data_IF_676435140716
#
_entry.id   IF_676435140716
#
_cell.length_a   1.000
_cell.length_b   1.000
_cell.length_c   1.000
_cell.angle_alpha   90.00
_cell.angle_beta   90.00
_cell.angle_gamma   90.00
#
_symmetry.space_group_name_H-M   'P 1'
#
loop_
_entity.id
_entity.type
_entity.pdbx_description
1 polymer ?
#
# COMPACT_ATOMS: atom_id res chain seq x y z
N UNK A 1 17.31 19.50 6.59
CA UNK A 1 16.08 19.78 7.05
C UNK A 1 15.96 18.43 7.30
N UNK A 2 14.95 17.99 8.68
CA UNK A 2 14.60 17.23 9.44
C UNK A 2 13.67 16.06 8.10
N UNK A 3 14.31 14.58 7.28
CA UNK A 3 13.15 14.03 7.11
C UNK A 3 12.42 13.64 7.93
N UNK A 4 11.22 13.92 7.89
CA UNK A 4 10.21 13.68 8.56
C UNK A 4 9.47 12.37 7.88
N UNK A 5 9.30 11.14 8.55
CA UNK A 5 8.68 9.64 8.00
C UNK A 5 7.04 10.78 8.48
N UNK A 6 6.67 10.27 6.68
CA UNK A 6 5.18 10.65 7.21
C UNK A 6 4.11 10.16 8.16
N UNK A 7 3.87 9.99 8.99
CA UNK A 7 3.20 9.49 10.09
C UNK A 7 1.34 9.67 9.70
N UNK A 8 0.61 8.88 9.93
CA UNK A 8 -0.83 9.38 9.27
C UNK A 8 -1.13 10.84 10.25
N UNK A 9 -2.25 11.36 9.60
CA UNK A 9 -2.57 12.57 10.57
C UNK A 9 -3.99 12.06 10.76
N UNK A 10 -4.02 12.54 11.77
CA UNK A 10 -5.41 12.67 12.73
C UNK A 10 -6.34 14.06 12.66
N UNK A 11 -7.70 13.00 12.34
CA UNK A 11 -8.38 14.70 12.26
C UNK A 11 -9.66 14.33 12.86
N UNK A 12 -10.39 15.54 13.50
CA UNK A 12 -11.41 15.21 14.69
C UNK A 12 -12.64 16.53 13.93
N UNK A 13 -14.16 16.29 13.69
CA UNK A 13 -15.05 17.06 13.70
C UNK A 13 -16.10 16.89 14.63
N UNK A 14 -16.56 18.02 15.27
CA UNK A 14 -16.79 18.36 16.17
C UNK A 14 -18.61 18.68 15.99
N UNK A 15 -19.70 19.17 16.58
CA UNK A 15 -20.59 19.57 16.56
C UNK A 15 -20.61 20.54 17.77
N UNK A 16 -21.44 21.46 17.38
CA UNK A 16 -21.69 22.76 18.18
C UNK A 16 -21.57 22.81 19.83
N UNK A 17 -21.80 21.51 20.19
CA UNK A 17 -21.88 21.21 22.20
C UNK A 17 -20.72 19.92 22.05
N UNK A 18 -19.61 19.74 20.99
CA UNK A 18 -18.45 19.61 21.52
C UNK A 18 -18.28 18.33 20.96
N UNK A 19 -19.09 17.49 20.74
CA UNK A 19 -19.26 16.35 20.35
C UNK A 19 -18.75 15.63 19.35
N UNK A 20 -17.76 14.43 19.02
CA UNK A 20 -17.15 14.15 18.22
C UNK A 20 -18.25 13.45 17.01
N UNK A 21 -18.18 13.49 15.68
CA UNK A 21 -19.01 12.77 14.79
C UNK A 21 -18.11 12.06 13.84
N UNK A 22 -16.75 12.91 13.60
CA UNK A 22 -16.55 11.94 12.71
C UNK A 22 -14.39 12.13 13.27
N UNK A 23 -14.07 10.75 13.09
CA UNK A 23 -12.44 10.56 13.07
C UNK A 23 -11.88 9.90 12.18
N UNK A 24 -10.82 10.65 11.55
CA UNK A 24 -9.78 10.16 10.57
C UNK A 24 -8.38 10.46 10.23
N UNK A 25 -7.91 9.05 11.07
CA UNK A 25 -6.37 9.05 10.67
C UNK A 25 -6.01 8.66 9.10
N UNK A 26 -5.10 9.33 8.68
CA UNK A 26 -4.83 8.59 6.89
C UNK A 26 -3.89 9.44 6.75
N UNK A 27 -3.14 9.03 5.49
CA UNK A 27 -1.89 9.09 5.07
C UNK A 27 -2.64 9.74 3.31
N UNK A 28 -2.09 10.82 2.85
CA UNK A 28 -2.98 11.38 1.51
C UNK A 28 -2.11 11.18 0.45
N UNK A 29 -1.17 10.94 -0.42
CA UNK A 29 -0.45 10.75 -1.45
C UNK A 29 -1.36 11.88 -3.08
N UNK A 30 -0.95 12.64 -3.49
CA UNK A 30 -1.41 13.30 -4.29
C UNK A 30 -0.69 13.27 -6.13
N UNK A 31 -1.01 13.13 -7.29
CA UNK A 31 -0.57 13.10 -8.15
C UNK A 31 -1.48 14.34 -9.14
N UNK A 32 -1.15 15.41 -9.33
CA UNK A 32 -1.57 16.26 -10.14
C UNK A 32 -1.01 15.90 -11.60
N UNK A 33 -1.71 16.10 -12.41
CA UNK A 33 -1.51 16.50 -14.17
C UNK A 33 -1.71 17.84 -14.42
N UNK A 34 -0.62 18.72 -14.77
CA UNK A 34 -1.11 20.12 -14.89
C UNK A 34 -0.45 20.66 -16.37
N UNK A 35 -0.70 22.00 -16.59
CA UNK A 35 0.23 22.32 -18.02
C UNK A 35 1.07 23.76 -17.68
N UNK A 36 2.20 23.49 -17.63
CA UNK A 36 3.53 24.20 -18.01
C UNK A 36 3.50 24.69 -19.15
N UNK A 37 3.89 26.18 -19.74
CA UNK A 37 4.17 26.59 -21.00
C UNK A 37 3.61 25.46 -22.43
N UNK A 38 2.39 24.87 -22.04
CA UNK A 38 2.08 24.21 -23.16
C UNK A 38 2.26 22.73 -22.75
N UNK A 39 3.28 22.47 -22.49
CA UNK A 39 3.63 20.75 -21.91
C UNK A 39 2.67 20.32 -20.64
N UNK A 40 2.53 18.95 -20.89
CA UNK A 40 1.98 18.65 -19.69
C UNK A 40 3.47 18.16 -18.58
N UNK A 41 2.97 18.11 -17.45
CA UNK A 41 3.86 17.98 -16.15
C UNK A 41 3.11 17.28 -15.25
N UNK A 42 3.48 16.51 -14.18
CA UNK A 42 2.79 15.74 -13.14
C UNK A 42 3.61 16.69 -11.19
N UNK A 43 3.00 16.95 -10.37
CA UNK A 43 3.88 17.36 -9.66
C UNK A 43 2.60 16.18 -8.35
N UNK A 44 3.63 15.56 -7.15
CA UNK A 44 3.54 14.90 -6.42
C UNK A 44 3.91 15.34 -4.82
N UNK A 45 2.50 15.09 -4.52
CA UNK A 45 2.39 15.67 -2.70
C UNK A 45 2.02 15.21 -1.85
N UNK A 46 2.52 14.49 -0.47
CA UNK A 46 1.43 14.50 0.44
C UNK A 46 0.60 15.16 1.03
N UNK A 47 -0.23 15.02 1.33
CA UNK A 47 -0.89 16.00 2.58
C UNK A 47 -0.20 16.33 3.95
N UNK A 48 0.20 17.59 4.03
CA UNK A 48 1.27 17.57 4.75
C UNK A 48 0.51 18.19 6.46
N UNK A 49 1.42 17.57 7.02
CA UNK A 49 1.06 17.68 8.66
C UNK A 49 0.05 19.13 8.88
N UNK A 50 0.79 20.35 8.00
CA UNK A 50 -0.11 21.48 8.69
C UNK A 50 -1.86 21.53 7.83
N UNK A 51 -1.95 20.39 7.48
CA UNK A 51 -3.35 20.33 7.22
C UNK A 51 -4.22 20.18 8.42
N UNK A 52 -5.91 20.66 8.24
CA UNK A 52 -6.15 21.02 9.46
C UNK A 52 -8.05 20.78 9.05
N UNK A 53 -8.96 20.52 9.95
CA UNK A 53 -9.90 20.69 9.75
C UNK A 53 -10.91 22.23 9.60
N UNK A 54 -11.18 22.33 8.54
CA UNK A 54 -12.37 23.47 7.86
C UNK A 54 -13.39 23.62 8.42
N UNK A 55 -13.61 24.86 8.22
CA UNK A 55 -14.88 24.88 8.98
C UNK A 55 -16.50 24.68 8.63
N UNK A 56 -15.73 24.16 7.23
CA UNK A 56 -17.05 23.56 6.28
C UNK A 56 -17.17 22.28 6.76
N UNK A 57 -16.54 21.74 7.11
CA UNK A 57 -16.90 20.19 7.88
C UNK A 57 -17.81 20.56 9.28
N UNK A 58 -18.89 19.35 8.87
CA UNK A 58 -19.75 19.26 9.57
C UNK A 58 -20.36 17.94 10.35
N UNK A 59 -20.64 17.62 11.08
CA UNK A 59 -21.47 16.49 11.67
C UNK A 59 -22.89 16.09 10.96
N UNK A 60 -23.08 16.75 10.00
CA UNK A 60 -24.71 16.66 9.52
C UNK A 60 -25.39 17.32 10.36
N UNK A 61 -26.67 17.18 9.93
CA UNK A 61 -28.32 17.13 11.01
C UNK A 61 -29.15 15.92 10.94
N UNK A 62 -29.83 15.15 11.86
CA UNK A 62 -30.22 14.00 11.52
C UNK A 62 -31.09 14.29 10.47
N UNK A 63 -31.09 13.00 9.66
CA UNK A 63 -32.01 13.01 8.58
C UNK A 63 -32.10 14.28 7.65
N UNK A 64 -31.50 15.39 7.74
CA UNK A 64 -31.31 16.62 6.70
C UNK A 64 -30.17 16.73 5.72
N UNK A 65 -29.19 16.22 6.44
CA UNK A 65 -27.83 16.47 5.83
C UNK A 65 -26.20 15.33 6.50
N UNK A 66 -26.09 15.01 5.83
CA UNK A 66 -25.11 13.38 6.32
C UNK A 66 -23.38 14.49 6.69
N UNK A 67 -22.51 14.11 7.45
CA UNK A 67 -21.33 14.58 7.95
C UNK A 67 -20.55 14.69 6.56
N UNK A 68 -19.69 15.59 6.65
CA UNK A 68 -18.43 16.26 5.88
C UNK A 68 -17.27 16.32 6.62
N UNK A 69 -16.20 15.65 6.03
CA UNK A 69 -14.74 16.27 6.41
C UNK A 69 -13.86 17.18 5.62
N UNK A 70 -13.65 18.02 5.65
CA UNK A 70 -12.99 19.00 4.62
C UNK A 70 -11.48 19.10 5.40
N UNK A 71 -10.46 18.71 4.69
CA UNK A 71 -9.09 18.69 5.23
C UNK A 71 -8.48 20.43 4.57
N UNK A 72 -8.48 21.66 4.78
CA UNK A 72 -8.06 22.36 4.42
C UNK A 72 -6.31 22.53 4.97
N UNK A 73 -5.33 22.73 3.75
CA UNK A 73 -3.85 22.81 3.86
C UNK A 73 -3.25 23.77 3.03
N UNK A 74 -4.30 24.84 3.19
CA UNK A 74 -3.26 25.68 2.38
C UNK A 74 -3.22 26.37 1.12
N UNK A 75 -2.83 27.62 1.23
CA UNK A 75 -2.73 28.15 -0.40
C UNK A 75 -3.80 27.77 -1.32
N UNK A 76 -5.39 27.70 -0.85
CA UNK A 76 -6.19 27.09 -1.64
C UNK A 76 -6.78 25.79 -1.90
N UNK A 77 -5.54 24.96 -1.18
CA UNK A 77 -5.72 23.19 -1.24
C UNK A 77 -6.46 23.05 -0.34
N UNK A 78 -7.86 21.82 -0.84
CA UNK A 78 -8.20 20.63 0.73
C UNK A 78 -8.83 19.69 -0.46
N UNK A 79 -9.53 18.71 0.56
CA UNK A 79 -9.57 17.72 0.18
C UNK A 79 -11.02 17.16 1.45
N UNK A 80 -11.90 16.97 0.85
CA UNK A 80 -12.99 16.48 1.30
C UNK A 80 -13.80 15.63 1.27
N UNK A 81 -14.00 14.87 2.27
CA UNK A 81 -15.18 13.56 2.17
C UNK A 81 -16.26 13.65 2.61
N UNK A 82 -17.42 13.29 1.34
CA UNK A 82 -18.58 13.57 2.03
C UNK A 82 -19.50 12.47 2.23
N UNK A 83 -19.67 12.37 3.42
CA UNK A 83 -20.42 11.00 3.77
C UNK A 83 -21.90 10.53 3.85
N UNK A 84 -22.30 9.42 3.40
CA UNK A 84 -23.56 9.23 3.06
C UNK A 84 -24.03 7.65 4.24
N UNK A 85 -25.21 7.56 4.63
CA UNK A 85 -25.59 6.27 5.93
C UNK A 85 -26.89 5.93 4.71
N UNK A 86 -27.14 4.90 4.65
CA UNK A 86 -27.88 3.26 5.22
C UNK A 86 -27.95 2.53 6.56
N UNK A 87 -28.89 1.67 6.47
CA UNK A 87 -29.95 1.53 7.47
C UNK A 87 -28.39 0.22 8.18
N UNK A 88 -27.30 -0.19 7.67
CA UNK A 88 -26.50 -1.23 7.95
C UNK A 88 -24.93 -0.35 7.86
N UNK A 89 -24.81 0.57 6.82
CA UNK A 89 -23.48 1.12 6.50
C UNK A 89 -23.35 2.39 6.09
N UNK A 90 -22.53 3.22 6.73
CA UNK A 90 -21.76 4.59 6.09
C UNK A 90 -20.76 4.25 5.10
N UNK A 91 -20.64 5.02 4.30
CA UNK A 91 -19.62 5.24 3.23
C UNK A 91 -19.27 6.39 2.62
N UNK A 92 -17.64 6.72 2.11
CA UNK A 92 -18.18 8.17 1.73
C UNK A 92 -18.15 7.89 -0.13
N UNK A 93 -19.59 8.85 0.27
CA UNK A 93 -20.16 8.91 -1.06
C UNK A 93 -19.24 9.64 -2.22
N UNK A 94 -18.65 10.93 -2.14
CA UNK A 94 -17.76 11.31 -2.86
C UNK A 94 -16.94 12.41 -1.94
N UNK A 95 -15.43 11.95 -3.17
CA UNK A 95 -14.42 12.80 -2.43
C UNK A 95 -13.87 13.44 -3.42
N UNK A 96 -13.68 14.99 -2.73
CA UNK A 96 -13.84 15.85 -3.46
C UNK A 96 -12.27 16.78 -3.25
N UNK A 97 -11.86 17.21 -4.43
CA UNK A 97 -10.18 18.15 -4.26
C UNK A 97 -10.62 19.08 -5.04
N UNK A 98 -10.37 19.99 -4.06
CA UNK A 98 -9.76 21.80 -4.72
C UNK A 98 -8.36 22.00 -4.54
N UNK A 99 -7.69 22.31 -5.71
CA UNK A 99 -6.03 22.64 -5.86
C UNK A 99 -6.67 23.99 -6.71
N UNK A 100 -4.99 24.59 -6.04
CA UNK A 100 -4.72 26.02 -6.46
C UNK A 100 -3.56 25.97 -7.82
N UNK A 101 -4.12 26.17 -8.66
CA UNK A 101 -3.08 26.45 -9.87
C UNK A 101 -2.17 27.32 -9.74
N UNK A 102 -2.65 28.38 -9.08
CA UNK A 102 -1.52 29.62 -8.87
C UNK A 102 -1.04 29.39 -8.06
N UNK A 103 -1.11 28.23 -7.33
CA UNK A 103 -0.01 28.30 -6.04
C UNK A 103 1.55 27.72 -6.58
N UNK A 104 2.34 28.61 -6.92
CA UNK A 104 3.58 28.98 -7.41
C UNK A 104 4.64 27.69 -6.76
N UNK A 105 4.48 27.28 -5.56
CA UNK A 105 5.37 26.09 -4.71
C UNK A 105 4.75 24.82 -4.86
N UNK A 106 3.79 24.77 -5.42
CA UNK A 106 3.24 23.14 -6.18
C UNK A 106 2.87 23.42 -7.34
N UNK A 107 2.50 24.40 -7.92
CA UNK A 107 2.60 23.87 -9.59
C UNK A 107 3.11 25.33 -10.00
N UNK A 108 4.68 25.60 -10.03
CA UNK A 108 5.74 26.38 -10.78
C UNK A 108 5.17 26.18 -12.25
N UNK A 109 5.24 27.88 -12.65
CA UNK A 109 5.26 28.25 -14.02
C UNK A 109 3.47 27.30 -14.57
N UNK A 110 2.65 27.12 -14.08
CA UNK A 110 1.21 26.77 -14.22
C UNK A 110 0.58 28.13 -15.61
N UNK A 111 -0.14 27.61 -16.29
CA UNK A 111 -0.52 28.70 -17.74
C UNK A 111 -2.40 28.57 -17.34
N UNK A 112 -2.83 27.39 -16.37
CA UNK A 112 -3.91 27.16 -16.72
C UNK A 112 -4.66 27.47 -15.38
N UNK A 113 -3.99 28.57 -14.19
CA UNK A 113 -4.23 28.90 -13.46
C UNK A 113 -5.74 29.23 -12.53
N UNK A 114 -5.85 29.79 -11.63
CA UNK A 114 -6.88 29.63 -10.37
C UNK A 114 -7.43 28.49 -10.03
N UNK A 115 -8.21 28.45 -9.18
CA UNK A 115 -8.92 27.25 -8.59
C UNK A 115 -9.58 25.74 -9.13
N UNK A 116 -9.29 24.50 -8.79
CA UNK A 116 -9.96 23.73 -9.77
C UNK A 116 -10.16 22.56 -8.62
N UNK A 117 -11.81 21.91 -9.48
CA UNK A 117 -12.23 21.27 -8.32
C UNK A 117 -12.28 19.79 -9.11
N UNK A 118 -12.15 18.64 -8.69
CA UNK A 118 -12.53 17.53 -9.07
C UNK A 118 -12.89 16.34 -7.79
N UNK A 119 -13.81 15.90 -8.88
CA UNK A 119 -15.00 14.85 -7.49
C UNK A 119 -14.92 13.19 -7.88
N UNK A 120 -15.37 12.39 -7.43
CA UNK A 120 -15.43 10.78 -7.57
C UNK A 120 -16.01 10.03 -6.41
N UNK A 121 -16.77 9.37 -6.78
CA UNK A 121 -17.45 8.60 -6.05
C UNK A 121 -16.14 7.77 -5.36
N UNK A 122 -16.63 7.39 -3.83
CA UNK A 122 -15.47 6.93 -3.39
C UNK A 122 -16.10 5.24 -2.85
N UNK A 123 -15.29 4.10 -2.81
CA UNK A 123 -15.76 3.39 -2.20
C UNK A 123 -15.41 2.30 -1.07
N UNK A 124 -14.47 3.85 -0.66
CA UNK A 124 -14.55 3.49 0.99
C UNK A 124 -15.97 3.35 1.99
N UNK A 125 -16.47 2.09 2.69
CA UNK A 125 -17.54 2.01 3.33
C UNK A 125 -17.18 1.09 4.70
N UNK A 126 -17.98 1.29 5.32
CA UNK A 126 -18.03 0.56 6.56
C UNK A 126 -19.57 0.28 7.27
N UNK A 127 -19.90 -0.65 8.05
CA UNK A 127 -20.84 -0.97 8.68
C UNK A 127 -21.11 0.08 9.64
N UNK A 128 -22.37 0.04 9.99
CA UNK A 128 -22.72 1.27 11.44
C UNK A 128 -21.86 0.63 12.70
N UNK A 129 -21.43 1.67 13.29
CA UNK A 129 -20.73 1.07 14.86
C UNK A 129 -19.70 0.69 14.79
N UNK A 130 -18.39 0.68 13.56
CA UNK A 130 -17.35 -0.17 13.23
C UNK A 130 -16.30 1.06 12.88
N UNK A 131 -15.00 0.91 13.02
CA UNK A 131 -14.29 2.17 12.33
C UNK A 131 -13.84 1.11 11.14
N UNK A 132 -13.63 2.04 10.09
CA UNK A 132 -13.08 1.32 9.08
C UNK A 132 -11.32 1.44 9.40
N UNK A 133 -10.98 0.40 9.03
CA UNK A 133 -9.53 0.17 8.22
C UNK A 133 -9.10 -0.26 7.51
N UNK A 134 -8.07 0.51 6.83
CA UNK A 134 -7.23 -0.10 5.41
C UNK A 134 -6.08 0.07 5.49
N UNK A 135 -4.83 -0.44 5.62
CA UNK A 135 -3.19 -0.45 5.40
C UNK A 135 -2.73 -0.06 4.83
N UNK A 136 -3.30 -0.96 3.50
CA UNK A 136 -2.75 -1.11 1.78
C UNK A 136 -3.42 -0.06 1.55
N UNK A 137 -2.03 0.38 0.27
CA UNK A 137 -2.71 1.62 -0.33
C UNK A 137 -3.73 1.48 -1.46
N UNK A 138 -4.47 2.72 -1.42
CA UNK A 138 -5.81 2.53 -2.31
C UNK A 138 -5.88 3.61 -3.30
N UNK A 139 -5.70 3.73 -4.65
CA UNK A 139 -5.57 4.67 -5.36
C UNK A 139 -7.14 5.08 -6.01
N UNK A 140 -7.23 5.92 -5.92
CA UNK A 140 -8.58 6.43 -6.76
C UNK A 140 -8.24 7.61 -7.54
N UNK A 141 -8.92 7.43 -8.73
CA UNK A 141 -8.40 8.78 -10.06
C UNK A 141 -9.34 9.32 -10.48
N UNK A 142 -8.93 10.53 -10.24
CA UNK A 142 -10.07 11.84 -10.10
C UNK A 142 -9.80 12.07 -11.82
N UNK A 143 -9.86 11.89 -13.13
CA UNK A 143 -9.41 12.33 -14.47
C UNK A 143 -8.02 12.80 -14.22
N UNK A 144 -7.77 13.95 -13.96
CA UNK A 144 -6.44 14.28 -14.00
C UNK A 144 -5.58 14.50 -12.79
N UNK A 145 -5.74 14.16 -12.11
CA UNK A 145 -5.46 13.66 -10.74
C UNK A 145 -5.49 12.21 -9.99
N UNK A 146 -4.59 11.99 -9.74
CA UNK A 146 -4.73 10.63 -8.51
C UNK A 146 -4.28 10.60 -7.25
N UNK A 147 -5.27 10.73 -6.74
CA UNK A 147 -5.04 10.38 -4.93
C UNK A 147 -5.44 9.09 -4.40
N UNK A 148 -4.06 9.05 -3.51
CA UNK A 148 -3.66 7.53 -3.13
C UNK A 148 -3.43 8.07 -1.28
N UNK A 149 -4.81 7.22 -0.88
CA UNK A 149 -5.20 6.36 0.82
C UNK A 149 -4.03 5.08 1.09
N UNK A 150 -3.15 5.55 2.32
CA UNK A 150 -2.81 4.34 2.79
C UNK A 150 -2.76 4.76 4.74
N UNK A 151 -2.62 3.27 5.18
CA UNK A 151 -2.81 3.50 6.28
C UNK A 151 -4.30 4.58 7.13
N UNK A 152 -5.57 4.20 6.79
CA UNK A 152 -6.43 4.96 6.70
C UNK A 152 -7.64 4.21 7.93
N UNK A 153 -7.35 4.68 8.88
CA UNK A 153 -8.41 4.86 10.26
C UNK A 153 -9.65 5.12 10.11
N UNK A 154 -10.81 5.31 9.70
CA UNK A 154 -12.25 6.31 9.54
C UNK A 154 -13.19 5.98 10.41
N UNK A 155 -14.17 6.89 10.95
CA UNK A 155 -15.24 6.14 11.13
C UNK A 155 -15.96 8.03 11.38
N UNK A 156 -16.96 7.75 10.43
CA UNK A 156 -18.64 8.90 10.84
C UNK A 156 -19.57 7.88 11.58
N UNK A 157 -20.02 8.78 11.50
CA UNK A 157 -21.55 8.96 12.47
C UNK A 157 -21.37 8.59 13.83
N UNK A 158 -20.28 8.84 14.92
CA UNK A 158 -19.23 8.80 16.10
C UNK A 158 -20.55 9.05 17.17
N UNK A 159 -20.97 8.02 18.06
CA UNK A 159 -21.92 8.72 19.05
C UNK A 159 -20.82 8.58 20.91
N UNK A 160 -20.47 8.15 20.52
CA UNK A 160 -18.76 7.99 21.80
C UNK A 160 -18.38 8.87 21.47
N UNK A 161 -17.72 9.26 20.67
CA UNK A 161 -16.69 10.89 20.84
C UNK A 161 -15.47 9.94 20.17
N UNK A 162 -15.26 8.68 20.16
CA UNK A 162 -14.15 7.49 19.98
C UNK A 162 -14.33 6.83 18.79
N UNK A 163 -13.26 6.17 18.49
CA UNK A 163 -12.99 4.94 17.57
C UNK A 163 -13.92 3.56 18.22
N UNK A 164 -15.05 2.99 17.63
CA UNK A 164 -15.60 1.86 17.94
C UNK A 164 -14.52 0.94 17.93
N UNK A 165 -14.81 -0.10 19.12
CA UNK A 165 -13.73 -1.45 19.57
C UNK A 165 -13.78 -2.18 18.37
N UNK A 166 -15.30 -2.35 17.66
CA UNK A 166 -14.91 -3.14 16.41
C UNK A 166 -14.80 -2.59 14.73
N UNK A 167 -14.01 -3.46 14.07
CA UNK A 167 -13.40 -2.64 12.96
C UNK A 167 -14.37 -3.38 11.87
N UNK A 168 -14.17 -2.76 10.39
CA UNK A 168 -14.51 -3.48 9.26
C UNK A 168 -13.12 -2.77 8.52
N UNK A 169 -12.88 -3.77 7.52
CA UNK A 169 -11.55 -4.10 7.13
C UNK A 169 -11.53 -4.10 5.32
N UNK A 170 -10.83 -2.99 5.25
CA UNK A 170 -10.79 -3.55 3.65
C UNK A 170 -10.61 -5.00 2.80
N UNK A 171 -11.06 -4.87 1.90
CA UNK A 171 -10.78 -6.07 0.55
C UNK A 171 -9.41 -6.53 0.42
N UNK A 172 -8.65 -5.10 0.62
CA UNK A 172 -7.24 -4.85 0.19
C UNK A 172 -6.47 -5.93 1.56
N UNK A 173 -6.80 -5.44 2.13
CA UNK A 173 -6.05 -6.05 4.12
C UNK A 173 -6.80 -7.49 3.90
N UNK A 174 -8.03 -7.86 3.25
CA UNK A 174 -8.40 -9.70 3.55
C UNK A 174 -7.82 -10.63 3.00
N UNK A 175 -6.11 -10.66 3.31
CA UNK A 175 -5.71 -11.68 2.30
C UNK A 175 -5.81 -12.80 2.98
N UNK A 176 -6.54 -14.19 2.90
CA UNK A 176 -6.30 -15.23 3.25
C UNK A 176 -5.80 -15.57 4.71
N UNK A 177 -6.34 -15.50 5.59
CA UNK A 177 -6.32 -16.72 7.13
C UNK A 177 -6.61 -18.30 6.52
N UNK A 178 -5.38 -19.04 6.14
CA UNK A 178 -5.55 -20.62 6.17
C UNK A 178 -4.91 -20.93 7.54
N UNK A 179 -5.80 -20.82 8.80
CA UNK A 179 -6.00 -22.01 9.76
C UNK A 179 -5.34 -23.21 9.75
N UNK A 180 -3.51 -23.48 10.07
CA UNK A 180 -2.40 -24.44 9.92
C UNK A 180 -2.56 -24.83 11.18
N UNK A 181 -3.12 -26.08 11.52
CA UNK A 181 -3.32 -26.93 13.01
C UNK A 181 -2.30 -27.76 13.09
N UNK A 182 -1.94 -27.90 14.46
CA UNK A 182 -0.52 -28.11 14.41
C UNK A 182 -0.87 -29.89 14.69
N UNK A 183 -0.09 -30.50 13.73
CA UNK A 183 0.12 -32.07 13.81
C UNK A 183 1.52 -32.79 13.99
N UNK A 184 2.09 -33.99 15.10
CA UNK A 184 3.03 -34.46 15.63
C UNK A 184 3.69 -34.94 14.09
N UNK A 185 4.97 -35.25 14.58
CA UNK A 185 5.83 -36.16 14.06
C UNK A 185 5.88 -37.10 13.74
N UNK A 186 5.36 -38.39 13.32
CA UNK A 186 6.02 -39.76 13.19
C UNK A 186 6.76 -40.21 11.42
N UNK A 187 7.50 -40.66 11.57
CA UNK A 187 8.72 -41.25 10.81
C UNK A 187 8.06 -42.50 10.18
N UNK A 188 7.82 -42.56 9.04
CA UNK A 188 8.11 -44.05 7.89
C UNK A 188 7.93 -43.92 6.43
N UNK A 189 8.89 -44.17 5.89
CA UNK A 189 9.23 -44.69 4.71
C UNK A 189 8.36 -45.13 3.80
N UNK A 190 8.66 -44.67 2.27
CA UNK A 190 7.91 -45.14 1.04
C UNK A 190 7.50 -46.37 0.87
N UNK A 191 6.67 -47.07 -0.09
CA UNK A 191 7.28 -46.98 -1.96
C UNK A 191 5.42 -45.97 -2.67
N UNK A 192 5.53 -45.37 -3.53
CA UNK A 192 4.66 -45.32 -4.25
C UNK A 192 3.93 -46.56 -5.17
N UNK A 193 3.30 -46.33 -6.77
CA UNK A 193 2.12 -45.32 -6.91
C UNK A 193 0.31 -45.55 -7.13
N UNK A 194 -0.77 -44.66 -6.82
CA UNK A 194 -1.41 -44.67 -7.71
C UNK A 194 -2.03 -43.44 -7.66
N UNK A 195 -2.98 -42.81 -9.11
CA UNK A 195 -2.82 -41.61 -9.94
C UNK A 195 -4.26 -41.25 -9.48
N UNK A 196 -4.61 -40.35 -8.89
CA UNK A 196 -5.79 -39.81 -8.58
C UNK A 196 -5.87 -38.32 -9.53
N UNK A 197 -6.94 -37.35 -9.80
CA UNK A 197 -6.59 -36.57 -10.15
C UNK A 197 -6.78 -35.12 -9.04
N UNK A 198 -5.75 -34.27 -8.86
CA UNK A 198 -5.68 -33.41 -8.13
C UNK A 198 -7.04 -32.44 -8.46
N UNK A 199 -7.50 -31.59 -8.23
CA UNK A 199 -8.52 -30.46 -8.25
C UNK A 199 -7.25 -29.48 -8.61
N UNK A 200 -8.11 -28.60 -9.79
CA UNK A 200 -7.11 -27.29 -10.32
C UNK A 200 -6.69 -26.48 -9.08
N UNK A 201 -5.47 -26.34 -9.39
CA UNK A 201 -4.86 -25.48 -8.08
C UNK A 201 -5.06 -23.60 -8.67
N UNK A 202 -5.43 -23.16 -7.44
CA UNK A 202 -5.42 -21.40 -7.83
C UNK A 202 -3.68 -21.44 -8.29
N UNK A 203 -4.03 -20.06 -9.28
CA UNK A 203 -2.68 -19.77 -9.93
C UNK A 203 -1.48 -19.74 -8.76
N UNK A 204 -0.26 -20.21 -9.05
CA UNK A 204 0.45 -20.52 -8.15
C UNK A 204 1.44 -19.26 -8.14
N UNK A 205 2.03 -18.65 -7.17
CA UNK A 205 2.88 -17.04 -7.31
C UNK A 205 4.39 -17.92 -7.73
N UNK A 206 4.84 -16.77 -9.07
CA UNK A 206 5.78 -17.31 -9.58
C UNK A 206 6.79 -17.35 -9.24
N UNK A 207 7.85 -18.60 -9.40
CA UNK A 207 8.78 -18.61 -8.88
C UNK A 207 10.08 -17.71 -8.33
N UNK A 208 10.56 -17.81 -7.44
CA UNK A 208 11.68 -17.00 -7.52
C UNK A 208 12.78 -17.37 -8.16
N UNK A 209 13.59 -16.14 -9.02
CA UNK A 209 14.51 -16.18 -9.90
C UNK A 209 15.67 -15.49 -9.35
N UNK A 210 17.18 -16.10 -9.26
CA UNK A 210 18.46 -15.48 -9.27
C UNK A 210 18.53 -14.78 -10.43
N UNK A 211 18.86 -13.26 -10.44
CA UNK A 211 19.59 -12.68 -10.92
C UNK A 211 20.69 -11.77 -10.47
N UNK A 212 22.29 -11.10 -11.42
CA UNK A 212 23.10 -10.77 -10.84
C UNK A 212 23.01 -9.32 -12.21
N UNK A 213 24.16 -8.95 -11.47
CA UNK A 213 24.59 -8.16 -12.80
C UNK A 213 25.82 -7.62 -12.19
N UNK A 214 26.76 -8.10 -13.17
CA UNK A 214 28.35 -7.79 -12.84
C UNK A 214 29.17 -6.64 -13.18
N UNK A 215 29.42 -5.61 -13.13
CA UNK A 215 30.05 -4.65 -13.33
C UNK A 215 31.68 -4.61 -13.72
N UNK A 216 32.54 -3.90 -13.85
CA UNK A 216 34.10 -3.78 -14.06
C UNK A 216 34.65 -3.77 -12.58
N UNK A 217 33.96 -3.46 -11.44
CA UNK A 217 34.12 -3.27 -9.83
C UNK A 217 33.83 -4.71 -9.00
N UNK A 218 33.18 -5.60 -10.01
CA UNK A 218 32.44 -6.73 -9.52
C UNK A 218 31.03 -6.78 -9.49
N UNK A 219 30.24 -8.02 -8.84
CA UNK A 219 28.48 -7.47 -8.72
C UNK A 219 28.23 -6.29 -8.06
N UNK A 220 27.22 -5.81 -8.77
CA UNK A 220 26.54 -4.25 -8.69
C UNK A 220 25.32 -4.25 -8.17
N UNK A 221 24.27 -5.23 -8.91
CA UNK A 221 23.37 -6.10 -8.57
C UNK A 221 23.13 -7.66 -8.35
N UNK A 222 22.59 -8.00 -7.63
CA UNK A 222 22.16 -9.06 -6.93
C UNK A 222 20.70 -9.29 -6.59
N UNK A 223 19.89 -9.49 -7.15
CA UNK A 223 18.33 -10.05 -7.12
C UNK A 223 17.84 -11.32 -7.27
N UNK A 224 16.47 -12.00 -6.36
CA UNK A 224 16.41 -12.53 -5.90
C UNK A 224 14.57 -12.06 -5.45
N UNK A 225 14.32 -12.79 -7.04
CA UNK A 225 12.43 -12.55 -6.76
C UNK A 225 11.65 -13.26 -7.92
N UNK A 226 10.66 -13.34 -7.25
CA UNK A 226 9.56 -14.06 -8.56
C UNK A 226 8.66 -12.79 -8.87
N UNK A 227 8.81 -12.42 -10.40
CA UNK A 227 7.59 -11.46 -11.07
C UNK A 227 6.57 -12.09 -11.60
N UNK A 228 5.54 -11.00 -11.47
CA UNK A 228 4.29 -11.57 -12.50
C UNK A 228 4.01 -10.06 -12.93
N UNK A 229 3.79 -9.90 -14.33
CA UNK A 229 3.37 -9.18 -15.10
C UNK A 229 1.62 -8.54 -15.54
N UNK A 230 1.15 -7.97 -15.09
CA UNK A 230 0.05 -7.85 -15.35
C UNK A 230 -0.03 -6.58 -16.09
N UNK A 231 -1.27 -6.82 -17.43
CA UNK A 231 -1.13 -5.59 -18.25
C UNK A 231 -3.17 -5.64 -18.85
N UNK A 232 -3.24 -4.69 -18.81
CA UNK A 232 -4.82 -4.16 -19.54
C UNK A 232 -4.52 -3.30 -19.89
N UNK A 233 -5.16 -4.52 -21.44
CA UNK A 233 -4.93 -3.53 -22.81
C UNK A 233 -6.54 -3.69 -23.70
N UNK A 234 -6.85 -2.70 -24.27
CA UNK A 234 -8.17 -3.08 -25.26
C UNK A 234 -7.48 -4.03 -26.14
N UNK A 235 -8.93 -4.51 -26.47
CA UNK A 235 -8.92 -5.80 -27.94
C UNK A 235 -9.59 -5.47 -29.20
N UNK A 236 -9.45 -6.14 -29.96
CA UNK A 236 -9.99 -5.87 -31.40
C UNK A 236 -11.92 -5.70 -31.20
N UNK A 237 -12.21 -6.23 -30.20
CA UNK A 237 -13.73 -6.16 -29.69
C UNK A 237 -14.34 -5.11 -28.98
N UNK A 238 -13.04 -3.88 -28.82
CA UNK A 238 -13.03 -2.45 -28.16
C UNK A 238 -13.41 -2.97 -26.33
N UNK A 239 -13.52 -4.00 -26.37
CA UNK A 239 -13.53 -4.65 -24.63
C UNK A 239 -12.06 -4.70 -23.64
N UNK A 240 -12.00 -4.06 -22.54
CA UNK A 240 -10.82 -4.79 -22.19
C UNK A 240 -10.18 -6.11 -22.00
N UNK A 241 -8.91 -6.16 -22.32
CA UNK A 241 -8.37 -7.59 -21.57
C UNK A 241 -7.20 -7.50 -20.52
N UNK A 242 -6.84 -8.47 -20.09
CA UNK A 242 -6.06 -9.13 -19.25
C UNK A 242 -5.32 -9.77 -19.56
N UNK A 243 -3.81 -9.35 -19.75
CA UNK A 243 -2.77 -10.36 -19.68
C UNK A 243 -1.70 -11.01 -18.38
N UNK A 244 -1.52 -11.81 -18.28
CA UNK A 244 -0.85 -11.87 -16.31
C UNK A 244 0.36 -13.05 -17.03
N UNK A 245 1.46 -12.40 -17.39
CA UNK A 245 2.41 -13.28 -17.18
C UNK A 245 3.41 -13.30 -16.11
N UNK A 246 3.40 -14.21 -15.75
CA UNK A 246 4.71 -15.35 -14.66
C UNK A 246 5.95 -15.33 -15.72
N UNK A 247 6.71 -14.63 -15.30
CA UNK A 247 8.52 -14.81 -15.54
C UNK A 247 8.68 -16.37 -15.02
N UNK A 248 9.44 -16.85 -15.91
CA UNK A 248 9.51 -18.40 -15.94
C UNK A 248 11.40 -18.12 -15.62
N UNK A 249 11.88 -18.13 -14.07
CA UNK A 249 13.67 -17.84 -13.98
C UNK A 249 14.30 -18.57 -14.90
N UNK A 250 14.13 -19.98 -14.48
CA UNK A 250 15.21 -20.85 -15.86
C UNK A 250 15.12 -20.21 -17.28
N UNK A 251 14.42 -19.29 -17.58
CA UNK A 251 14.05 -18.83 -19.12
C UNK A 251 14.03 -17.63 -18.95
N UNK A 252 14.25 -16.48 -18.12
CA UNK A 252 14.83 -15.17 -17.89
C UNK A 252 16.10 -15.16 -17.91
N UNK A 253 16.92 -14.03 -18.93
CA UNK A 253 17.69 -13.93 -18.88
C UNK A 253 18.72 -12.11 -18.44
N UNK A 254 19.19 -12.16 -17.08
CA UNK A 254 19.47 -10.90 -16.69
C UNK A 254 20.79 -10.52 -17.57
N UNK A 255 20.59 -8.85 -17.61
CA UNK A 255 21.72 -8.44 -17.95
C UNK A 255 21.59 -6.77 -16.99
N UNK A 256 22.19 -5.96 -17.69
CA UNK A 256 22.50 -4.44 -16.75
C UNK A 256 23.73 -4.03 -17.02
N UNK A 257 23.32 -2.44 -16.09
CA UNK A 257 24.88 -2.06 -16.10
C UNK A 257 24.44 -1.37 -14.94
N UNK A 258 25.99 -0.70 -14.12
CA UNK A 258 25.92 0.03 -13.07
C UNK A 258 27.12 1.03 -13.10
N UNK A 259 26.86 2.49 -12.49
CA UNK A 259 27.21 3.37 -12.97
C UNK A 259 27.30 4.04 -11.07
N UNK A 260 28.51 5.04 -10.77
CA UNK A 260 28.16 5.40 -9.26
C UNK A 260 27.15 5.83 -8.66
N UNK A 261 26.25 6.09 -9.29
CA UNK A 261 25.01 7.02 -8.66
C UNK A 261 23.94 6.05 -9.74
N UNK A 262 24.01 5.10 -9.85
CA UNK A 262 22.67 4.63 -10.94
C UNK A 262 22.95 3.34 -10.89
N UNK A 263 22.06 2.03 -11.16
CA UNK A 263 21.90 0.82 -11.53
C UNK A 263 20.68 0.30 -12.95
N UNK A 264 20.90 -1.04 -13.44
CA UNK A 264 19.87 -0.94 -14.22
C UNK A 264 19.90 -2.55 -13.99
N UNK A 265 18.88 -3.36 -13.61
CA UNK A 265 18.64 -4.53 -13.77
C UNK A 265 17.50 -5.18 -14.89
N UNK A 266 17.76 -5.22 -16.01
CA UNK A 266 17.13 -5.56 -16.93
C UNK A 266 17.26 -7.40 -16.76
N UNK A 267 15.63 -7.43 -17.04
CA UNK A 267 15.10 -9.14 -17.30
C UNK A 267 14.39 -9.24 -18.42
N UNK A 268 15.03 -10.21 -19.31
CA UNK A 268 13.97 -10.71 -20.62
C UNK A 268 13.86 -11.84 -20.17
N UNK A 269 12.20 -12.05 -20.55
CA UNK A 269 11.11 -13.37 -20.71
C UNK A 269 10.59 -13.42 -22.09
N UNK A 270 11.27 -14.17 -22.71
CA UNK A 270 10.59 -13.90 -24.67
C UNK A 270 10.52 -13.17 -25.32
N UNK A 271 9.26 -12.49 -25.43
CA UNK A 271 9.06 -11.27 -26.29
C UNK A 271 9.23 -10.19 -25.08
N UNK A 272 8.94 -10.23 -23.94
CA UNK A 272 8.83 -9.30 -22.58
C UNK A 272 10.21 -8.66 -22.11
N UNK A 273 10.42 -7.69 -21.44
CA UNK A 273 11.62 -7.06 -21.24
C UNK A 273 10.98 -6.19 -20.12
N UNK A 274 11.49 -6.57 -19.01
CA UNK A 274 11.33 -5.57 -17.65
C UNK A 274 12.84 -4.83 -17.40
N UNK A 275 12.91 -3.21 -17.15
CA UNK A 275 13.93 -2.51 -16.59
C UNK A 275 13.92 -2.17 -15.29
N UNK A 276 14.28 -2.54 -14.47
CA UNK A 276 14.45 -1.66 -12.97
C UNK A 276 15.38 -0.60 -13.40
N UNK A 277 15.33 0.34 -13.22
CA UNK A 277 16.34 1.39 -12.60
C UNK A 277 16.03 1.59 -11.27
N UNK A 278 17.28 1.78 -10.72
CA UNK A 278 17.94 1.99 -9.00
C UNK A 278 18.56 3.35 -9.17
N UNK A 279 18.67 4.15 -8.05
CA UNK A 279 19.54 5.64 -8.04
C UNK A 279 19.95 5.38 -6.58
N UNK A 280 21.06 5.88 -6.14
CA UNK A 280 21.75 6.34 -5.04
C UNK A 280 21.64 7.78 -4.88
N UNK A 281 21.15 7.72 -3.39
CA UNK A 281 20.80 8.71 -2.82
C UNK A 281 22.34 9.33 -1.83
N UNK A 282 23.32 9.65 -2.40
CA UNK A 282 24.96 9.63 -2.03
C UNK A 282 24.61 10.39 -0.43
N UNK A 283 23.53 11.69 -0.31
CA UNK A 283 23.77 12.41 1.38
C UNK A 283 22.92 11.10 2.24
N UNK A 284 22.13 10.49 2.09
CA UNK A 284 21.37 9.62 2.39
C UNK A 284 22.35 8.04 2.97
N UNK A 285 22.98 7.89 2.36
CA UNK A 285 23.59 5.98 1.98
C UNK A 285 22.51 5.39 1.44
N UNK A 286 21.14 5.85 0.81
CA UNK A 286 20.35 4.59 0.52
C UNK A 286 20.12 4.34 -1.14
N UNK A 287 20.24 3.28 -1.43
CA UNK A 287 19.83 2.99 -3.08
C UNK A 287 17.96 2.70 -2.98
N UNK A 288 17.18 3.65 -4.06
CA UNK A 288 15.82 3.11 -4.13
C UNK A 288 15.85 2.83 -5.68
N UNK A 289 14.42 2.28 -6.02
CA UNK A 289 13.89 1.77 -7.10
C UNK A 289 13.40 3.25 -7.50
N UNK A 290 13.87 3.92 -8.49
CA UNK A 290 13.57 4.97 -9.66
C UNK A 290 12.60 5.13 -10.58
N UNK A 291 12.44 3.66 -11.28
CA UNK A 291 12.24 3.35 -11.81
C UNK A 291 11.73 1.84 -12.22
N UNK A 292 10.78 1.78 -13.71
CA UNK A 292 10.48 0.45 -13.94
C UNK A 292 10.16 0.59 -15.29
N UNK A 293 10.51 -0.10 -16.47
CA UNK A 293 10.18 0.08 -17.90
C UNK A 293 9.68 -1.12 -18.38
N UNK A 294 8.64 -1.41 -18.90
CA UNK A 294 8.21 -2.90 -19.25
C UNK A 294 7.87 -2.57 -21.06
N UNK A 295 8.32 -3.18 -21.85
CA UNK A 295 7.63 -3.73 -22.91
C UNK A 295 7.93 -5.11 -23.69
N UNK A 296 6.58 -5.25 -24.26
CA UNK A 296 5.81 -6.85 -24.33
C UNK A 296 5.10 -6.64 -25.52
N UNK A 297 4.90 -7.98 -26.11
CA UNK A 297 3.77 -8.01 -27.53
C UNK A 297 2.66 -8.97 -26.60
N UNK A 298 1.57 -7.99 -26.76
CA UNK A 298 0.32 -8.71 -26.19
C UNK A 298 -0.11 -9.77 -26.91
N UNK A 299 -1.14 -10.48 -26.83
CA UNK A 299 -2.07 -11.63 -27.30
C UNK A 299 -2.36 -11.05 -28.44
N UNK A 300 -3.24 -11.96 -29.42
CA UNK A 300 -3.39 -11.52 -31.04
C UNK A 300 -4.71 -10.63 -31.06
N UNK A 301 -5.68 -10.91 -30.24
CA UNK A 301 -7.18 -10.03 -29.84
C UNK A 301 -6.75 -8.73 -28.92
N UNK A 302 -5.78 -8.00 -28.95
CA UNK A 302 -4.93 -7.43 -28.72
C UNK A 302 -5.53 -6.00 -29.81
N UNK A 303 -6.05 -4.65 -29.65
CA UNK A 303 -5.78 -3.72 -30.51
C UNK A 303 -4.84 -3.56 -31.24
N UNK A 304 -3.75 -3.41 -30.29
CA UNK A 304 -2.22 -3.09 -30.70
C UNK A 304 -1.55 -4.09 -30.50
N UNK A 305 -0.24 -4.84 -30.70
CA UNK A 305 0.08 -5.73 -30.34
C UNK A 305 1.66 -5.32 -29.54
N UNK A 306 2.24 -4.48 -29.87
CA UNK A 306 3.06 -3.78 -28.97
C UNK A 306 2.82 -2.89 -27.76
N UNK A 307 3.11 -3.32 -26.94
CA UNK A 307 2.82 -2.63 -25.35
C UNK A 307 4.21 -1.96 -24.45
N UNK A 308 4.11 -0.43 -24.40
CA UNK A 308 5.45 -0.52 -23.77
C UNK A 308 4.61 0.89 -22.72
N UNK A 309 5.73 0.45 -21.33
CA UNK A 309 5.05 1.22 -20.32
C UNK A 309 6.36 1.69 -19.41
N UNK A 310 6.17 2.92 -19.22
CA UNK A 310 7.28 3.38 -18.21
C UNK A 310 6.91 4.22 -17.06
N UNK A 311 7.63 4.33 -15.75
CA UNK A 311 7.48 4.64 -14.95
C UNK A 311 9.31 5.76 -14.35
N UNK A 312 9.38 6.73 -14.12
CA UNK A 312 10.91 6.81 -13.75
C UNK A 312 10.73 7.65 -12.35
N UNK A 313 9.62 7.72 -11.53
CA UNK A 313 9.60 8.15 -10.55
C UNK A 313 9.12 7.81 -9.43
N UNK A 314 9.32 6.49 -9.14
CA UNK A 314 8.89 5.58 -8.39
C UNK A 314 10.23 5.95 -7.06
N UNK A 315 10.03 5.57 -5.74
CA UNK A 315 10.20 5.29 -4.79
C UNK A 315 10.39 4.22 -3.77
N UNK A 316 10.37 3.01 -4.34
CA UNK A 316 10.19 1.60 -3.75
C UNK A 316 11.58 1.44 -3.41
N UNK A 317 11.79 -0.09 -2.80
CA UNK A 317 12.76 -1.01 -2.40
C UNK A 317 13.91 -0.01 -2.13
N UNK A 318 13.49 0.74 -0.76
CA UNK A 318 14.23 1.84 -0.28
C UNK A 318 15.47 1.00 0.71
N UNK A 319 16.91 1.23 0.64
CA UNK A 319 17.64 0.20 1.61
C UNK A 319 18.81 1.06 1.62
N UNK A 320 19.34 1.07 2.40
CA UNK A 320 20.87 1.19 3.09
C UNK A 320 21.92 0.88 2.32
N UNK A 321 22.76 1.49 1.44
CA UNK A 321 23.70 0.97 0.84
C UNK A 321 25.08 -0.13 1.56
N UNK A 322 25.38 -1.38 1.22
CA UNK A 322 25.63 -2.74 1.98
C UNK A 322 24.74 -3.73 2.30
N UNK A 323 23.72 -3.06 2.93
CA UNK A 323 21.97 -3.84 2.97
C UNK A 323 21.59 -4.38 1.80
N UNK A 324 20.65 -5.56 1.96
CA UNK A 324 19.41 -6.09 1.39
C UNK A 324 18.28 -5.98 1.61
N UNK A 325 17.73 -5.59 0.75
CA UNK A 325 16.26 -5.13 1.04
C UNK A 325 15.78 -6.30 0.87
N UNK A 326 14.40 -7.27 1.81
CA UNK A 326 13.86 -8.39 2.03
C UNK A 326 12.42 -7.84 2.41
N UNK A 327 11.05 -8.63 1.33
CA UNK A 327 10.07 -8.96 1.55
C UNK A 327 9.51 -10.03 0.76
N UNK A 328 9.05 -11.19 1.95
CA UNK A 328 8.40 -12.15 1.45
C UNK A 328 6.91 -12.02 0.94
N UNK A 329 6.22 -10.97 1.92
CA UNK A 329 5.16 -10.63 0.78
C UNK A 329 5.17 -10.14 -0.85
N UNK A 330 3.62 -10.08 -0.97
CA UNK A 330 3.88 -9.46 -2.94
C UNK A 330 3.80 -7.92 -2.64
N UNK A 331 4.74 -7.71 -3.74
CA UNK A 331 4.59 -5.91 -3.63
C UNK A 331 4.54 -5.71 -5.18
N UNK A 332 3.45 -4.87 -5.30
CA UNK A 332 3.17 -3.97 -6.64
C UNK A 332 3.52 -3.09 -7.24
N UNK A 333 4.48 -2.81 -7.84
CA UNK A 333 4.82 -1.51 -8.69
C UNK A 333 4.38 -0.68 -9.85
N UNK A 334 3.67 -0.13 -9.80
CA UNK A 334 2.87 0.25 -10.59
C UNK A 334 3.61 1.28 -11.35
N UNK A 335 3.94 0.41 -13.02
CA UNK A 335 3.98 1.07 -13.56
C UNK A 335 3.29 2.36 -14.77
N UNK A 336 2.05 1.78 -14.67
CA UNK A 336 1.08 2.85 -15.24
C UNK A 336 -0.46 2.33 -15.00
N UNK A 337 -1.30 3.04 -15.32
CA UNK A 337 -2.42 2.60 -14.91
C UNK A 337 -3.18 1.35 -15.40
N UNK A 338 -2.24 0.84 -16.43
CA UNK A 338 -2.44 -0.46 -17.34
C UNK A 338 -1.73 -1.89 -16.83
N UNK A 339 -0.37 -1.07 -16.41
CA UNK A 339 0.89 -1.91 -15.89
C UNK A 339 0.91 -2.06 -14.76
N UNK A 340 1.00 -3.27 -13.89
CA UNK A 340 1.67 -3.67 -12.59
C UNK A 340 2.66 -4.66 -13.05
N UNK A 341 4.11 -4.40 -12.23
CA UNK A 341 4.85 -5.44 -12.01
C UNK A 341 4.33 -5.92 -10.87
N UNK A 342 3.75 -7.04 -10.55
CA UNK A 342 4.14 -7.82 -9.23
C UNK A 342 5.28 -8.77 -8.42
N UNK A 343 5.60 -8.20 -7.84
CA UNK A 343 7.01 -8.67 -6.97
C UNK A 343 6.40 -9.95 -5.61
N UNK A 344 7.53 -10.65 -5.81
CA UNK A 344 7.14 -11.58 -4.72
C UNK A 344 7.96 -12.03 -3.69
N UNK A 345 8.57 -12.33 -2.78
CA UNK A 345 9.71 -13.10 -2.45
C UNK A 345 10.70 -12.41 -2.82
N UNK A 346 10.76 -10.86 -3.14
CA UNK A 346 12.20 -10.05 -3.27
C UNK A 346 13.00 -9.99 -2.33
N UNK A 347 14.17 -10.38 -2.72
CA UNK A 347 15.37 -10.02 -1.63
C UNK A 347 16.37 -9.72 -2.79
N UNK A 348 17.05 -7.99 -2.59
CA UNK A 348 17.74 -6.99 -3.42
C UNK A 348 18.56 -6.02 -2.99
N UNK A 349 20.13 -6.02 -3.34
CA UNK A 349 20.84 -5.43 -3.10
C UNK A 349 21.79 -4.91 -4.19
N UNK A 350 21.46 -3.40 -4.07
CA UNK A 350 22.57 -2.34 -5.07
C UNK A 350 23.78 -2.17 -5.02
N UNK A 351 24.41 -1.68 -6.05
CA UNK A 351 25.80 -0.65 -5.74
C UNK A 351 26.82 -1.72 -4.50
N UNK A 352 27.13 -1.80 -3.35
CA UNK A 352 28.09 -2.30 -2.43
C UNK A 352 27.46 -3.72 -2.30
N UNK A 353 27.83 -4.66 -3.21
CA UNK A 353 27.87 -5.96 -2.77
C UNK A 353 29.45 -6.80 -2.29
N UNK A 354 29.45 -7.35 -1.30
CA UNK A 354 31.05 -7.83 -0.97
C UNK A 354 30.56 -9.45 -1.27
N UNK A 355 31.31 -9.59 -2.51
CA UNK A 355 31.44 -10.99 -3.28
C UNK A 355 30.15 -11.25 -4.43
N UNK A 356 29.46 -11.94 -3.90
CA UNK A 356 27.85 -12.34 -4.41
C UNK A 356 27.35 -13.25 -3.51
N UNK A 357 27.28 -12.63 -2.22
CA UNK A 357 26.05 -12.47 -1.31
C UNK A 357 25.54 -11.10 -0.41
N UNK A 358 24.33 -11.52 -0.67
CA UNK A 358 23.50 -10.33 -0.09
C UNK A 358 24.17 -9.90 1.75
N UNK A 359 24.21 -8.56 1.52
CA UNK A 359 24.77 -8.07 3.32
C UNK A 359 23.47 -7.91 4.69
N UNK A 360 23.62 -7.55 5.28
CA UNK A 360 22.21 -7.23 6.04
C UNK A 360 20.91 -7.23 6.13
N UNK A 361 20.16 -7.54 6.17
CA UNK A 361 18.45 -7.64 5.75
C UNK A 361 17.92 -6.60 6.45
N UNK A 362 17.62 -5.55 5.25
CA UNK A 362 16.18 -4.53 5.93
C UNK A 362 14.78 -5.13 5.36
N UNK A 363 14.18 -5.80 6.42
CA UNK A 363 12.74 -6.14 5.96
C UNK A 363 12.17 -4.69 5.60
N UNK A 364 11.05 -5.11 4.90
CA UNK A 364 9.71 -4.37 4.17
C UNK A 364 8.62 -4.32 5.73
N UNK A 365 8.04 -3.35 5.41
CA UNK A 365 7.22 -2.80 6.40
C UNK A 365 5.93 -4.11 6.10
N UNK A 366 5.45 -4.10 5.29
CA UNK A 366 4.53 -5.17 5.05
C UNK A 366 5.08 -6.93 6.25
N UNK A 367 6.00 -6.89 5.88
CA UNK A 367 6.74 -8.30 6.91
C UNK A 367 6.65 -7.98 8.03
N UNK A 368 7.38 -6.73 8.55
CA UNK A 368 7.59 -6.55 9.96
C UNK A 368 6.07 -6.50 10.75
N UNK A 369 5.12 -6.01 9.96
CA UNK A 369 3.86 -5.56 10.51
C UNK A 369 3.00 -7.02 10.83
N UNK A 370 3.10 -7.99 10.14
CA UNK A 370 2.41 -9.78 9.85
C UNK A 370 3.27 -9.98 11.34
N UNK A 371 4.25 -9.82 11.21
CA UNK A 371 4.92 -10.95 12.60
C UNK A 371 4.61 -10.14 14.31
N UNK A 372 4.70 -8.49 13.80
CA UNK A 372 4.61 -7.81 14.92
C UNK A 372 3.07 -7.37 15.97
N UNK A 373 2.37 -7.63 15.16
CA UNK A 373 0.56 -7.45 15.35
C UNK A 373 0.67 -9.12 16.32
N UNK A 374 0.61 -10.11 15.82
CA UNK A 374 0.54 -11.06 16.52
C UNK A 374 1.03 -11.22 18.01
N UNK A 375 2.25 -10.71 18.11
CA UNK A 375 3.19 -10.93 18.96
C UNK A 375 2.60 -9.89 20.19
N UNK A 376 2.27 -8.81 19.89
CA UNK A 376 1.55 -7.92 20.43
C UNK A 376 0.24 -8.39 21.33
N UNK A 377 -0.74 -8.46 20.29
CA UNK A 377 -2.49 -9.40 20.88
C UNK A 377 -2.08 -10.24 21.68
N UNK A 378 -0.80 -11.26 21.52
CA UNK A 378 -0.44 -12.34 22.21
C UNK A 378 -0.29 -11.77 23.73
N UNK A 379 0.36 -11.17 23.90
CA UNK A 379 1.09 -10.29 24.98
C UNK A 379 0.12 -9.81 25.98
N UNK A 380 -1.00 -9.28 25.53
CA UNK A 380 -1.83 -8.46 25.89
C UNK A 380 -2.82 -9.09 26.10
N UNK A 381 -3.33 -10.23 25.88
CA UNK A 381 -4.30 -11.21 26.02
C UNK A 381 -3.31 -12.13 27.35
N UNK A 382 -2.15 -12.75 27.18
CA UNK A 382 -1.90 -12.98 28.33
C UNK A 382 -1.45 -12.15 29.99
N UNK A 383 -1.30 -11.20 29.69
CA UNK A 383 -1.88 -9.92 30.16
C UNK A 383 -2.97 -9.81 31.04
N UNK A 384 -3.87 -10.11 30.38
CA UNK A 384 -5.06 -9.52 31.02
C UNK A 384 -5.86 -10.84 31.38
N UNK A 385 -5.37 -12.11 31.12
CA UNK A 385 -5.73 -13.32 31.93
C UNK A 385 -5.13 -13.55 33.58
N UNK A 386 -3.63 -12.82 33.15
CA UNK A 386 -2.84 -12.81 34.77
C UNK A 386 -4.07 -11.57 35.38
N UNK A 387 -4.46 -10.69 35.14
CA UNK A 387 -4.90 -10.06 36.16
C UNK A 387 -6.01 -10.05 36.62
N UNK A 388 -7.46 -11.27 35.79
CA UNK A 388 -8.80 -11.43 36.12
C UNK A 388 -8.31 -12.66 37.22
N UNK A 389 -6.92 -13.38 36.81
CA UNK A 389 -6.43 -14.50 38.10
C UNK A 389 -5.85 -13.68 39.19
N UNK A 390 -5.56 -13.06 39.26
CA UNK A 390 -5.14 -11.83 40.45
C UNK A 390 -6.13 -11.73 41.28
N UNK A 391 -7.14 -10.50 40.18
CA UNK A 391 -8.89 -10.40 41.18
C UNK A 391 -9.14 -11.66 41.29
N UNK A 392 -9.04 -12.89 40.46
CA UNK A 392 -10.10 -13.71 41.31
C UNK A 392 -9.65 -14.56 42.68
N UNK A 393 -8.03 -14.47 42.63
CA UNK A 393 -7.28 -15.30 43.92
C UNK A 393 -7.49 -13.76 45.08
N UNK A 394 -7.96 -12.50 44.82
CA UNK A 394 -8.10 -11.78 45.80
C UNK A 394 -9.24 -11.48 46.47
N UNK A 395 -10.31 -11.52 45.60
CA UNK A 395 -11.87 -12.03 45.64
C UNK A 395 -12.35 -12.97 46.52
N UNK A 396 -11.67 -14.64 46.06
CA UNK A 396 -11.72 -15.36 46.73
C UNK A 396 -11.05 -15.57 48.52
N UNK A 397 -10.00 -14.89 48.50
CA UNK A 397 -9.28 -14.66 50.13
C UNK A 397 -10.69 -13.97 50.85
N UNK A 398 -11.17 -12.78 50.22
CA UNK A 398 -11.78 -12.33 50.77
C UNK A 398 -13.03 -13.26 50.93
N UNK A 399 -13.72 -13.60 50.47
CA UNK A 399 -15.14 -14.17 50.73
C UNK A 399 -14.90 -15.31 51.74
N UNK A 400 -14.15 -15.65 52.18
CA UNK A 400 -13.80 -16.77 53.11
C UNK A 400 -14.04 -15.94 54.65
N UNK A 401 -14.17 -14.72 54.52
CA UNK A 401 -13.25 -14.30 55.95
C UNK A 401 -15.41 -13.57 56.52
N UNK A 402 -16.79 -13.90 56.36
CA UNK A 402 -17.51 -13.21 56.37
C UNK A 402 -18.81 -14.03 56.70
N UNK A 403 -18.19 -15.18 57.20
CA UNK A 403 -19.48 -16.16 58.59
C UNK A 403 -19.55 -16.28 59.76
N UNK A 404 -19.96 -15.16 60.58
CA UNK A 404 -20.37 -15.36 62.00
C UNK A 404 -21.67 -15.57 62.13
N UNK A 405 -22.37 -16.56 62.57
CA UNK A 405 -23.44 -17.14 63.10
C UNK A 405 -24.33 -16.36 64.22
N UNK A 406 -25.07 -15.68 64.38
CA UNK A 406 -25.53 -14.56 65.46
C UNK A 406 -26.04 -15.61 66.16
#
# INVERSE_FOLDING_TARGET
LSGFLQASSSFEVKDSSGKVCIIADLTVAFSVEYKNNGQKEFVHFFLPQSASVDPQSSCGKDNTSHPVLVLDFGAGHSLSLNFSESADRYQVEELVFHYNLSDATLFPNSTAGGMKTVSHKSIIQAHMGTKYRCINSRHINMKNVNVTFSNVTLEAYLTNGTFSVNKTECAEDMVSTTTIVPTTPKQSTSPVPATSPAPTSAPSNPAVGKYNVTGPNGTCVLAYMGLQLNITYPKKDEKMGLDLLNFIPRNTTSSGRCDNTSALLNLTFEKTRVIFQFALNASAEKFFLQGVSVSTTLPSEAKNPKFEASNNSMSELITSVGNSYKCSSEENLQVTDQALVNVFNVQIQIFKIDGDKFGPVEECQLDENNMLIPIIVGAALAGLVLIVLIAYLIGRKRSHAGYQTI
#
